data_IF_796183422514
#
_entry.id   IF_796183422514
#
_cell.length_a   1.000
_cell.length_b   1.000
_cell.length_c   1.000
_cell.angle_alpha   90.00
_cell.angle_beta   90.00
_cell.angle_gamma   90.00
#
_symmetry.space_group_name_H-M   'P 1'
#
loop_
_entity.id
_entity.type
_entity.pdbx_description
1 polymer ?
#
# COMPACT_ATOMS: atom_id res chain seq x y z
N UNK A 1 -12.91 3.35 -21.16
CA UNK A 1 -13.90 2.85 -19.98
C UNK A 1 -12.87 2.94 -19.12
N UNK A 2 -14.17 2.77 -17.95
CA UNK A 2 -13.30 3.52 -16.62
C UNK A 2 -12.40 3.27 -16.21
N UNK A 3 -11.55 4.36 -16.05
CA UNK A 3 -10.06 3.97 -14.80
C UNK A 3 -10.69 4.15 -13.81
N UNK A 4 -10.93 2.77 -13.00
CA UNK A 4 -11.03 2.59 -12.02
C UNK A 4 -9.89 3.27 -10.65
N UNK A 5 -9.53 4.66 -10.48
CA UNK A 5 -8.47 4.62 -9.50
C UNK A 5 -8.82 4.46 -8.22
N UNK A 6 -7.92 4.09 -7.15
CA UNK A 6 -8.32 3.99 -6.24
C UNK A 6 -8.94 5.30 -6.08
N UNK A 7 -9.89 5.57 -6.08
CA UNK A 7 -10.70 6.83 -5.65
C UNK A 7 -10.33 6.99 -3.93
N UNK A 8 -9.94 8.40 -4.05
CA UNK A 8 -9.74 8.82 -2.59
C UNK A 8 -10.75 8.82 -1.85
N UNK A 9 -11.72 8.60 -2.17
CA UNK A 9 -13.11 8.15 -1.44
C UNK A 9 -13.05 7.01 -0.87
N UNK A 10 -12.32 5.63 -0.85
CA UNK A 10 -12.42 4.45 -0.75
C UNK A 10 -11.66 3.68 0.71
N UNK A 11 -10.72 5.19 0.74
CA UNK A 11 -10.06 4.44 2.27
C UNK A 11 -10.36 5.52 3.46
N UNK A 12 -10.90 4.73 4.49
CA UNK A 12 -11.08 5.29 5.46
C UNK A 12 -10.52 6.65 5.98
N UNK A 13 -10.23 7.42 6.93
CA UNK A 13 -9.68 8.59 7.86
C UNK A 13 -9.98 7.79 8.51
N UNK A 14 -8.78 7.80 9.53
CA UNK A 14 -8.50 7.51 11.21
C UNK A 14 -8.29 8.62 12.14
N UNK A 15 -8.22 9.96 11.83
CA UNK A 15 -8.05 11.15 12.30
C UNK A 15 -6.57 10.44 13.10
N UNK A 16 -6.16 10.40 12.52
CA UNK A 16 -4.42 10.42 12.93
C UNK A 16 -2.85 10.74 11.68
N UNK A 17 -2.93 11.96 11.46
CA UNK A 17 -2.41 12.70 11.11
C UNK A 17 -1.45 12.21 10.06
N UNK A 18 -0.57 11.14 10.26
CA UNK A 18 0.54 10.36 9.78
C UNK A 18 -0.06 9.30 8.95
N UNK A 19 -0.79 8.61 9.72
CA UNK A 19 -1.87 7.40 8.98
C UNK A 19 -2.78 7.99 7.97
N UNK A 20 -3.36 9.03 7.69
CA UNK A 20 -4.34 9.31 7.01
C UNK A 20 -3.28 9.93 5.74
N UNK A 21 -2.01 10.24 6.00
CA UNK A 21 -1.31 11.19 5.17
C UNK A 21 -0.81 9.84 4.55
N UNK A 22 0.06 8.83 4.99
CA UNK A 22 0.98 7.65 4.66
C UNK A 22 -0.29 6.68 3.59
N UNK A 23 -1.30 6.47 3.98
CA UNK A 23 -2.33 5.97 3.18
C UNK A 23 -3.07 6.86 1.41
N UNK A 24 -2.78 8.10 2.08
CA UNK A 24 -3.32 8.85 0.61
C UNK A 24 -2.09 8.53 -0.36
N UNK A 25 -0.81 8.82 -0.27
CA UNK A 25 0.27 8.52 -0.22
C UNK A 25 0.29 7.26 -1.23
N UNK A 26 0.19 6.14 -0.50
CA UNK A 26 0.07 5.03 -0.88
C UNK A 26 -1.22 4.40 -2.55
N UNK A 27 -2.28 5.26 -1.97
CA UNK A 27 -3.62 5.64 -3.19
C UNK A 27 -2.62 6.26 -4.03
N UNK A 28 -1.95 7.20 -4.37
CA UNK A 28 -1.30 8.08 -4.71
C UNK A 28 -0.53 7.28 -5.55
N UNK A 29 0.46 6.54 -5.31
CA UNK A 29 1.62 6.27 -5.94
C UNK A 29 0.90 4.77 -6.70
N UNK A 30 -0.09 4.25 -6.25
CA UNK A 30 -0.61 3.09 -7.10
C UNK A 30 -1.61 3.70 -8.14
N UNK A 31 -2.37 4.72 -8.11
CA UNK A 31 -2.65 5.33 -9.14
C UNK A 31 -1.65 5.46 -10.08
N UNK A 32 -0.38 6.13 -10.08
CA UNK A 32 0.59 6.33 -10.26
C UNK A 32 1.17 5.37 -11.23
N UNK A 33 1.24 4.03 -10.75
CA UNK A 33 1.76 2.89 -11.01
C UNK A 33 0.93 2.73 -12.05
N UNK A 34 -0.39 2.76 -12.06
CA UNK A 34 -1.78 2.43 -12.99
C UNK A 34 -1.45 2.79 -14.54
N UNK A 35 -1.53 4.09 -14.06
CA UNK A 35 -1.10 5.33 -15.28
C UNK A 35 -0.24 5.00 -15.97
N UNK A 36 0.88 5.09 -15.33
CA UNK A 36 2.38 3.94 -16.28
C UNK A 36 2.30 3.05 -17.10
N UNK A 37 1.72 2.13 -16.31
CA UNK A 37 1.32 1.02 -17.01
C UNK A 37 0.75 1.00 -18.45
N UNK A 38 -0.26 1.70 -18.57
CA UNK A 38 -1.20 1.98 -19.39
C UNK A 38 -0.41 2.78 -20.56
N UNK A 39 0.46 3.67 -20.31
CA UNK A 39 1.20 4.61 -21.18
C UNK A 39 1.84 3.45 -21.55
N UNK A 40 2.76 2.89 -21.05
CA UNK A 40 3.55 1.71 -21.86
C UNK A 40 2.93 0.60 -22.07
N UNK A 41 1.89 0.79 -22.51
CA UNK A 41 0.59 -0.51 -23.42
C UNK A 41 0.64 0.48 -24.16
N UNK A 42 -0.03 1.69 -24.62
CA UNK A 42 0.33 2.39 -25.48
C UNK A 42 1.67 3.02 -26.22
N UNK A 43 2.72 2.22 -25.86
CA UNK A 43 4.16 2.75 -26.30
C UNK A 43 4.38 4.56 -25.90
N UNK A 44 4.01 5.14 -24.87
CA UNK A 44 4.21 6.32 -24.33
C UNK A 44 4.89 6.43 -23.30
N UNK A 45 5.54 5.16 -22.86
CA UNK A 45 6.40 5.34 -21.63
C UNK A 45 7.55 4.06 -22.09
N UNK A 46 8.57 3.93 -21.01
CA UNK A 46 8.80 2.79 -20.82
C UNK A 46 8.97 2.53 -19.94
N UNK A 47 9.38 0.64 -19.85
CA UNK A 47 9.53 -0.20 -18.83
C UNK A 47 10.43 0.43 -17.51
N UNK A 48 11.37 0.96 -17.59
CA UNK A 48 12.09 1.73 -16.49
C UNK A 48 11.60 2.73 -15.82
N UNK A 49 10.29 3.24 -15.92
CA UNK A 49 9.79 4.30 -15.19
C UNK A 49 8.46 3.75 -14.41
N UNK A 50 8.39 2.36 -14.28
CA UNK A 50 8.16 1.55 -13.37
C UNK A 50 8.59 1.23 -12.18
N UNK A 51 10.16 0.76 -12.48
CA UNK A 51 11.22 0.18 -10.73
C UNK A 51 10.91 1.51 -9.71
N UNK A 52 11.32 2.91 -10.10
CA UNK A 52 11.08 3.81 -9.11
C UNK A 52 10.50 4.15 -8.69
N UNK A 53 8.96 3.90 -8.69
CA UNK A 53 7.57 3.78 -8.19
C UNK A 53 7.15 2.95 -7.45
N UNK A 54 7.42 1.74 -7.82
CA UNK A 54 7.43 0.30 -7.27
C UNK A 54 8.11 0.19 -5.75
N UNK A 55 10.06 0.93 -5.99
CA UNK A 55 11.12 1.50 -4.64
C UNK A 55 9.81 2.24 -3.76
N UNK A 56 9.58 3.21 -4.28
CA UNK A 56 9.14 4.17 -3.68
C UNK A 56 8.03 3.50 -2.82
N UNK A 57 7.23 2.93 -3.21
CA UNK A 57 5.89 2.56 -2.44
C UNK A 57 6.05 1.39 -1.66
N UNK A 58 7.39 0.61 -2.05
CA UNK A 58 7.85 -0.71 -0.98
C UNK A 58 8.45 0.47 0.41
N UNK A 59 9.16 1.44 -0.02
CA UNK A 59 9.80 1.88 1.26
C UNK A 59 8.77 2.89 1.73
N UNK A 60 7.87 3.54 1.21
CA UNK A 60 6.39 3.97 1.89
C UNK A 60 5.46 2.94 3.10
N UNK A 61 5.76 2.08 2.66
CA UNK A 61 5.17 1.30 3.21
C UNK A 61 6.10 0.52 4.30
N UNK A 62 6.99 0.21 4.69
CA UNK A 62 7.64 -0.24 5.18
C UNK A 62 8.42 0.74 6.24
N UNK A 63 7.99 2.12 5.67
CA UNK A 63 8.26 3.01 7.22
C UNK A 63 6.89 3.84 7.55
N UNK A 64 5.64 3.10 7.45
CA UNK A 64 4.88 3.46 7.54
C UNK A 64 4.37 2.34 8.67
N UNK A 65 4.32 1.60 8.42
CA UNK A 65 4.20 0.04 9.00
C UNK A 65 5.26 0.23 10.49
N UNK A 66 6.45 0.89 10.02
CA UNK A 66 7.40 1.05 11.36
C UNK A 66 6.78 1.96 11.99
N UNK A 67 6.53 2.86 11.94
CA UNK A 67 5.41 3.78 12.90
C UNK A 67 4.45 3.69 13.72
N UNK A 68 3.63 2.71 12.86
CA UNK A 68 2.31 2.23 13.70
C UNK A 68 2.86 0.80 14.42
N UNK A 69 3.59 0.31 14.34
CA UNK A 69 4.10 -0.54 14.86
C UNK A 69 5.02 0.13 16.55
N UNK A 70 5.73 1.08 16.32
CA UNK A 70 6.10 1.34 17.70
C UNK A 70 5.48 2.30 18.34
N UNK A 71 4.53 2.60 17.86
CA UNK A 71 2.98 3.37 18.56
C UNK A 71 2.36 2.20 19.39
N UNK A 72 2.05 1.08 18.35
CA UNK A 72 1.04 -0.33 18.83
C UNK A 72 2.18 -0.64 19.98
N UNK A 73 3.50 -0.84 20.13
CA UNK A 73 4.75 -1.42 20.63
C UNK A 73 4.56 -0.91 21.80
N UNK A 74 4.28 0.49 21.98
CA UNK A 74 4.78 1.48 23.19
C UNK A 74 3.40 1.52 24.34
N UNK A 75 2.36 1.40 23.44
CA UNK A 75 0.89 1.72 23.95
C UNK A 75 0.27 -0.01 24.04
N UNK A 76 1.37 -1.07 24.43
CA UNK A 76 0.91 -2.57 24.75
C UNK A 76 -0.18 -3.34 23.84
N UNK A 77 -0.38 -2.19 22.40
CA UNK A 77 -1.99 -2.82 21.77
C UNK A 77 -1.93 -4.72 21.84
N UNK A 78 -3.19 -4.80 22.44
CA UNK A 78 -3.25 -6.26 22.64
C UNK A 78 -3.12 -7.52 21.17
N UNK A 79 -3.62 -6.68 20.20
CA UNK A 79 -3.38 -7.45 18.98
C UNK A 79 -2.29 -7.07 17.83
N UNK A 80 -0.97 -6.49 18.37
CA UNK A 80 -0.08 -5.84 18.04
C UNK A 80 0.46 -7.15 17.01
N UNK A 81 0.96 -8.21 17.58
CA UNK A 81 1.59 -9.34 16.59
C UNK A 81 0.56 -9.91 15.92
N UNK A 82 -0.70 -9.46 15.73
CA UNK A 82 -1.30 -9.97 14.48
C UNK A 82 -1.29 -9.00 13.63
N UNK A 83 -1.48 -7.29 14.39
CA UNK A 83 -1.41 -6.94 12.92
C UNK A 83 0.05 -6.45 12.16
N UNK A 84 1.18 -6.63 13.09
CA UNK A 84 2.48 -6.94 12.37
C UNK A 84 2.77 -7.93 11.91
N UNK A 85 2.08 -9.09 11.72
CA UNK A 85 2.19 -10.42 10.79
C UNK A 85 1.55 -9.77 9.84
N UNK A 86 0.48 -9.46 9.51
CA UNK A 86 -0.09 -8.30 8.27
C UNK A 86 0.51 -8.09 7.59
N UNK A 87 1.05 -6.40 8.25
CA UNK A 87 2.14 -6.04 7.52
C UNK A 87 3.50 -6.86 7.33
N UNK A 88 4.08 -7.52 7.55
CA UNK A 88 4.96 -8.67 7.10
C UNK A 88 4.49 -9.08 6.21
N UNK A 89 3.69 -9.71 5.55
CA UNK A 89 2.82 -10.43 4.66
C UNK A 89 2.85 -9.67 3.38
N UNK A 90 2.42 -8.41 3.68
CA UNK A 90 2.19 -7.42 2.55
C UNK A 90 3.51 -6.91 2.00
N UNK A 91 4.03 -6.62 2.63
CA UNK A 91 6.25 -6.48 2.65
C UNK A 91 6.61 -7.40 1.72
N UNK A 92 6.35 -8.80 2.16
CA UNK A 92 6.89 -9.65 1.69
C UNK A 92 5.92 -10.45 0.20
N UNK A 93 5.08 -10.00 -0.12
CA UNK A 93 3.90 -9.51 -1.28
C UNK A 93 5.00 -8.84 -2.31
N UNK A 94 4.71 -7.97 -1.51
CA UNK A 94 5.12 -6.66 -2.57
C UNK A 94 7.01 -6.97 -2.77
N UNK A 95 7.74 -7.16 -2.10
CA UNK A 95 9.08 -7.64 -2.35
C UNK A 95 9.46 -8.52 -3.40
N UNK A 96 8.10 -9.53 -3.69
CA UNK A 96 8.15 -10.64 -4.20
C UNK A 96 7.91 -10.58 -5.73
N UNK A 97 6.83 -9.79 -5.62
CA UNK A 97 6.38 -8.61 -6.81
C UNK A 97 7.56 -7.99 -7.72
N UNK A 98 8.46 -6.85 -6.78
CA UNK A 98 9.79 -6.35 -7.56
C UNK A 98 10.56 -6.73 -8.00
N UNK A 99 10.97 -8.17 -7.32
CA UNK A 99 11.72 -9.05 -7.56
C UNK A 99 11.52 -10.10 -9.24
N UNK A 100 10.25 -10.10 -9.12
CA UNK A 100 9.64 -10.76 -10.51
C UNK A 100 9.57 -9.45 -11.82
N UNK A 101 9.39 -8.55 -11.36
CA UNK A 101 9.13 -7.12 -12.05
C UNK A 101 10.33 -7.02 -12.88
N UNK A 102 11.47 -6.95 -11.95
CA UNK A 102 12.59 -6.88 -12.09
C UNK A 102 13.81 -7.93 -13.13
N UNK A 103 13.23 -9.23 -12.92
CA UNK A 103 13.18 -10.16 -13.53
C UNK A 103 12.56 -10.63 -15.35
N UNK A 104 11.14 -10.27 -15.07
CA UNK A 104 10.24 -10.60 -16.35
C UNK A 104 9.65 -9.55 -16.71
N UNK A 105 10.07 -8.15 -16.05
CA UNK A 105 9.23 -7.09 -16.89
C UNK A 105 7.72 -7.61 -17.16
N UNK A 106 7.13 -8.08 -16.29
CA UNK A 106 5.40 -8.93 -16.56
C UNK A 106 4.61 -7.68 -15.70
N UNK A 107 3.98 -6.73 -17.19
CA UNK A 107 3.12 -5.92 -17.27
C UNK A 107 2.05 -6.59 -16.16
N UNK A 108 1.97 -7.76 -16.73
CA UNK A 108 0.08 -7.88 -16.55
C UNK A 108 -0.03 -8.82 -14.92
N UNK A 109 1.53 -9.41 -14.60
CA UNK A 109 1.05 -9.64 -13.01
C UNK A 109 1.83 -8.26 -12.03
N UNK A 110 1.74 -7.37 -12.64
CA UNK A 110 1.98 -5.99 -11.57
C UNK A 110 0.67 -5.37 -11.34
N UNK A 111 0.38 -5.47 -12.81
CA UNK A 111 -1.42 -4.50 -13.06
C UNK A 111 -2.14 -5.30 -12.43
N UNK A 112 -2.66 -6.75 -12.38
CA UNK A 112 -2.88 -7.13 -11.34
C UNK A 112 -3.16 -7.12 -10.10
N UNK A 113 -1.90 -6.74 -9.84
CA UNK A 113 -1.77 -6.90 -8.02
C UNK A 113 -2.47 -5.60 -7.53
N UNK A 114 -1.58 -3.92 -8.49
CA UNK A 114 -2.06 -2.74 -8.65
C UNK A 114 -3.41 -2.17 -8.17
N UNK A 115 -3.55 -3.32 -9.42
CA UNK A 115 -5.96 -3.15 -9.87
C UNK A 115 -6.61 -3.55 -8.49
N UNK A 116 -5.99 -4.67 -7.70
CA UNK A 116 -6.94 -5.53 -7.37
C UNK A 116 -6.61 -6.14 -6.18
N UNK A 117 -5.23 -6.42 -5.72
CA UNK A 117 -4.54 -7.16 -4.81
C UNK A 117 -4.47 -6.12 -3.44
N UNK A 118 -3.76 -4.97 -3.97
CA UNK A 118 -3.38 -4.16 -3.15
C UNK A 118 -4.10 -3.07 -2.40
N UNK A 119 -4.94 -2.66 -3.49
CA UNK A 119 -5.83 -1.97 -3.49
C UNK A 119 -7.23 -2.56 -2.28
N UNK A 120 -7.23 -3.67 -2.29
CA UNK A 120 -8.50 -4.35 -1.76
C UNK A 120 -7.86 -4.54 -0.02
N UNK A 121 -6.79 -5.16 -0.06
CA UNK A 121 -5.82 -5.29 1.14
C UNK A 121 -5.70 -3.79 1.92
N UNK A 122 -5.56 -3.04 1.13
CA UNK A 122 -5.70 -1.65 1.87
C UNK A 122 -6.74 -0.83 2.59
N UNK A 123 -7.78 -1.45 1.90
CA UNK A 123 -8.86 -0.81 2.24
C UNK A 123 -10.00 -1.78 3.34
N UNK A 124 -9.39 -2.75 3.51
CA UNK A 124 -9.82 -3.72 4.18
C UNK A 124 -9.16 -3.68 5.70
N UNK A 125 -7.78 -3.22 5.21
CA UNK A 125 -6.68 -3.11 6.49
C UNK A 125 -6.99 -1.96 7.06
N UNK A 126 -7.17 -0.33 6.45
CA UNK A 126 -7.60 0.46 7.18
C UNK A 126 -8.64 0.42 8.12
N UNK A 127 -10.04 -0.34 7.54
CA UNK A 127 -10.99 -0.62 7.75
C UNK A 127 -11.69 -1.54 8.69
N UNK A 128 -10.48 -1.95 9.21
CA UNK A 128 -10.46 -3.08 10.47
C UNK A 128 -9.42 -2.82 11.25
N UNK A 129 -8.26 -3.17 11.03
CA UNK A 129 -6.70 -3.41 12.10
C UNK A 129 -6.24 -1.89 12.29
N UNK A 130 -6.20 -1.08 11.55
CA UNK A 130 -6.11 -0.09 11.49
C UNK A 130 -6.74 0.93 12.33
N UNK A 131 -7.90 0.95 12.19
CA UNK A 131 -9.36 1.52 13.00
C UNK A 131 -9.21 1.21 14.01
N UNK A 132 -8.92 0.13 14.84
CA UNK A 132 -8.87 -0.56 15.50
C UNK A 132 -7.37 -0.23 16.41
N UNK A 133 -6.73 -0.35 15.75
CA UNK A 133 -5.43 0.27 16.83
C UNK A 133 -5.65 2.09 17.17
N UNK A 134 -5.69 2.68 16.29
CA UNK A 134 -5.78 4.05 16.43
C UNK A 134 -7.36 4.09 17.68
N UNK A 135 -8.31 3.71 17.46
CA UNK A 135 -9.37 3.44 18.66
C UNK A 135 -8.64 3.54 20.01
N UNK A 136 -7.95 2.71 19.94
CA UNK A 136 -7.04 1.98 21.32
C UNK A 136 -6.06 2.88 21.83
N UNK A 137 -5.21 3.60 20.52
CA UNK A 137 -4.18 4.50 21.01
C UNK A 137 -5.02 5.63 21.34
N UNK A 138 -6.24 6.25 20.78
CA UNK A 138 -6.78 7.44 21.46
C UNK A 138 -7.54 7.41 22.64
N UNK A 139 -7.22 6.38 23.58
CA UNK A 139 -7.81 5.87 24.77
C UNK A 139 -9.24 5.55 24.95
N UNK A 140 -9.82 4.99 23.94
CA UNK A 140 -11.00 4.41 23.87
C UNK A 140 -12.24 6.02 23.37
#
# INVERSE_FOLDING_TARGET
MNMSYLDHEGIPRLALDFIDRDHEEAARLVNEIKSTINLIRQSQANHDALSPLLETLLNNKQEHFKREEEAMSQANFPAYQLHRQEHCRVINELTSLIDHWKTYEDLNALNSYMTEIFPTWLKSHTSTMDKASVHYLKGG
#
